data_IF_435104347162
#
_entry.id   IF_435104347162
#
_cell.length_a   1.000
_cell.length_b   1.000
_cell.length_c   1.000
_cell.angle_alpha   90.00
_cell.angle_beta   90.00
_cell.angle_gamma   90.00
#
_symmetry.space_group_name_H-M   'P 1'
#
loop_
_entity.id
_entity.type
_entity.pdbx_description
1 polymer ?
#
# COMPACT_ATOMS: atom_id res chain seq x y z
N UNK A 1 3.61 5.76 5.39
CA UNK A 1 4.33 5.17 4.69
C UNK A 1 4.66 3.90 5.28
N UNK A 2 4.56 2.72 4.10
CA UNK A 2 5.78 1.77 4.89
C UNK A 2 7.07 1.85 4.79
N UNK A 3 7.88 1.69 5.88
CA UNK A 3 9.35 1.47 6.27
C UNK A 3 10.10 0.03 5.58
N UNK A 4 11.13 0.45 5.17
CA UNK A 4 11.68 -0.77 4.62
C UNK A 4 10.82 -1.25 3.37
N UNK A 5 10.17 -0.90 2.77
CA UNK A 5 9.93 -1.30 1.58
C UNK A 5 10.10 -1.23 0.35
N UNK A 6 11.57 -0.61 -0.08
CA UNK A 6 12.25 -0.92 -0.72
C UNK A 6 13.54 -1.56 -0.80
N UNK A 7 13.77 -2.83 -0.59
CA UNK A 7 15.58 -3.05 -0.58
C UNK A 7 16.29 -2.97 -1.64
N UNK A 8 17.61 -3.30 -1.59
CA UNK A 8 18.65 -2.68 -2.54
C UNK A 8 17.98 -3.36 -4.05
N UNK A 9 17.91 -4.65 -3.84
CA UNK A 9 17.80 -5.38 -5.36
C UNK A 9 16.49 -5.28 -6.04
N UNK A 10 15.24 -4.97 -5.25
CA UNK A 10 14.20 -4.52 -5.54
C UNK A 10 14.04 -3.07 -6.20
N UNK A 11 14.82 -1.93 -5.64
CA UNK A 11 15.24 -0.97 -6.47
C UNK A 11 16.02 -1.25 -7.67
N UNK A 12 16.79 -2.05 -7.71
CA UNK A 12 17.69 -2.45 -9.16
C UNK A 12 16.88 -3.04 -9.88
N UNK A 13 15.34 -4.09 -9.40
CA UNK A 13 14.78 -4.52 -10.33
C UNK A 13 13.78 -3.60 -10.85
N UNK A 14 13.60 -2.44 -10.21
CA UNK A 14 12.49 -0.82 -10.58
C UNK A 14 13.48 -0.18 -12.04
N UNK A 15 14.52 -0.46 -11.54
CA UNK A 15 15.75 0.80 -12.21
C UNK A 15 15.25 0.08 -13.59
N UNK A 16 14.84 -1.26 -13.89
CA UNK A 16 15.13 -2.32 -15.46
C UNK A 16 14.16 -1.85 -16.56
N UNK A 17 13.02 -0.64 -15.82
CA UNK A 17 12.00 -1.30 -16.30
C UNK A 17 10.64 -2.01 -15.89
N UNK A 18 11.54 -2.88 -14.99
CA UNK A 18 10.13 -4.01 -14.80
C UNK A 18 9.25 -3.22 -13.46
N UNK A 19 7.96 -3.74 -14.14
CA UNK A 19 6.71 -2.94 -13.25
C UNK A 19 7.13 -3.69 -11.68
N UNK A 20 6.47 -2.87 -11.38
CA UNK A 20 6.50 -3.16 -9.58
C UNK A 20 5.02 -3.01 -9.18
N UNK A 21 4.12 -4.20 -8.58
CA UNK A 21 3.05 -4.40 -8.23
C UNK A 21 2.95 -3.98 -6.69
N UNK A 22 2.71 -3.10 -5.92
CA UNK A 22 2.35 -3.00 -4.52
C UNK A 22 0.55 -3.39 -3.62
N UNK A 23 0.10 -4.51 -3.22
CA UNK A 23 -0.81 -4.11 -2.27
C UNK A 23 -0.37 -3.64 -0.99
N UNK A 24 -1.76 -2.69 -0.70
CA UNK A 24 -1.37 -2.40 0.76
C UNK A 24 -2.96 -2.83 0.97
N UNK A 25 -2.76 -2.97 2.27
CA UNK A 25 -3.95 -3.87 2.83
C UNK A 25 -4.05 -3.06 4.33
N UNK A 26 -5.92 -2.93 4.38
CA UNK A 26 -5.93 -2.26 5.70
C UNK A 26 -6.52 -3.00 5.90
N UNK A 27 -6.65 -3.66 7.40
CA UNK A 27 -7.82 -4.30 8.06
C UNK A 27 -8.07 -3.53 9.41
N UNK A 28 -9.79 -3.22 9.41
CA UNK A 28 -10.29 -2.53 10.41
C UNK A 28 -10.78 -3.63 11.80
N UNK A 29 -10.16 -3.11 13.16
CA UNK A 29 -10.22 -4.12 13.89
C UNK A 29 -11.16 -3.51 15.26
N UNK A 30 -12.43 -4.48 15.08
CA UNK A 30 -12.52 -4.19 16.43
C UNK A 30 -12.15 -4.56 17.95
N UNK A 31 -11.85 -4.12 18.57
CA UNK A 31 -11.44 -4.53 19.35
C UNK A 31 -12.56 -4.18 20.92
N UNK A 32 -12.16 -5.16 22.53
CA UNK A 32 -11.45 -5.97 22.55
C UNK A 32 -11.73 -7.32 21.94
N UNK A 33 -10.48 -8.28 21.41
CA UNK A 33 -10.83 -9.54 20.55
C UNK A 33 -10.37 -9.65 19.60
N UNK A 34 -10.18 -8.27 18.86
CA UNK A 34 -9.31 -8.26 17.82
C UNK A 34 -9.55 -8.47 16.19
N UNK A 35 -11.11 -8.30 16.38
CA UNK A 35 -12.10 -9.18 15.10
C UNK A 35 -11.74 -8.01 13.68
N UNK A 36 -11.87 -9.01 13.15
CA UNK A 36 -11.51 -8.15 11.22
C UNK A 36 -12.87 -7.37 11.10
N UNK A 37 -13.35 -6.61 11.21
CA UNK A 37 -14.49 -5.91 10.71
C UNK A 37 -14.22 -5.43 9.11
N UNK A 38 -13.87 -5.13 8.74
CA UNK A 38 -13.66 -4.64 7.50
C UNK A 38 -12.09 -4.76 7.23
N UNK A 39 -12.15 -4.60 5.87
CA UNK A 39 -10.57 -4.98 4.59
C UNK A 39 -10.45 -4.10 3.67
N UNK A 40 -9.33 -3.29 3.35
CA UNK A 40 -9.43 -2.43 2.05
C UNK A 40 -8.21 -2.92 1.41
N UNK A 41 -8.21 -3.03 0.59
CA UNK A 41 -6.64 -3.14 -0.55
C UNK A 41 -6.99 -2.05 -1.50
N UNK A 42 -5.83 -1.86 -1.07
CA UNK A 42 -5.30 -0.59 -2.29
C UNK A 42 -4.11 -1.06 -3.47
N UNK A 43 -4.40 -1.06 -4.71
CA UNK A 43 -3.15 -1.26 -5.57
C UNK A 43 -2.38 0.29 -6.14
N UNK A 44 -0.85 -0.55 -6.05
CA UNK A 44 -0.03 1.13 -6.44
C UNK A 44 0.86 -0.22 -7.38
N UNK A 45 0.99 0.51 -8.42
CA UNK A 45 1.88 -0.05 -9.49
C UNK A 45 2.60 0.86 -9.98
N UNK A 46 3.94 0.63 -10.13
CA UNK A 46 5.07 1.62 -10.37
C UNK A 46 5.54 0.80 -11.68
N UNK A 47 5.13 1.93 -13.10
CA UNK A 47 6.24 1.49 -13.91
C UNK A 47 7.26 2.28 -14.76
N UNK A 48 7.54 1.99 -15.59
CA UNK A 48 8.50 2.59 -16.13
C UNK A 48 8.45 3.09 -17.91
N UNK A 49 8.09 4.72 -18.46
CA UNK A 49 7.32 5.00 -19.41
C UNK A 49 8.99 4.96 -20.14
N UNK A 50 8.86 4.36 -20.89
CA UNK A 50 10.13 4.73 -21.80
C UNK A 50 10.66 5.52 -23.28
N UNK A 51 9.55 6.14 -23.23
CA UNK A 51 9.31 7.28 -24.45
C UNK A 51 9.33 8.75 -23.40
N UNK A 52 8.66 8.73 -22.22
CA UNK A 52 8.42 10.02 -21.69
C UNK A 52 9.40 10.10 -20.80
N UNK A 53 10.45 8.75 -20.38
CA UNK A 53 11.58 8.59 -19.84
C UNK A 53 11.33 8.76 -18.45
N UNK A 54 10.04 8.70 -17.57
CA UNK A 54 9.85 9.05 -16.00
C UNK A 54 9.65 7.64 -15.60
N UNK A 55 8.86 7.76 -14.29
CA UNK A 55 8.12 6.65 -13.81
C UNK A 55 6.88 6.77 -13.21
N UNK A 56 6.23 5.91 -13.87
CA UNK A 56 4.08 6.71 -13.32
C UNK A 56 4.08 5.55 -12.04
N UNK A 57 3.52 5.38 -11.52
CA UNK A 57 2.30 5.26 -10.31
C UNK A 57 1.12 5.24 -10.17
N UNK A 58 0.72 4.16 -10.45
CA UNK A 58 -0.72 4.30 -10.42
C UNK A 58 -1.36 3.60 -9.36
N UNK A 59 -2.39 4.35 -8.69
CA UNK A 59 -3.65 4.15 -7.70
C UNK A 59 -4.74 3.19 -8.04
N UNK A 60 -4.91 2.74 -7.25
CA UNK A 60 -6.47 1.95 -7.21
C UNK A 60 -7.11 0.92 -5.64
N UNK A 61 -8.02 1.50 -5.42
CA UNK A 61 -8.55 2.59 -5.35
C UNK A 61 -7.86 3.70 -4.55
N UNK A 62 -8.05 4.83 -4.34
CA UNK A 62 -9.03 5.47 -5.26
C UNK A 62 -8.22 5.81 -6.74
N UNK A 63 -8.36 5.52 -7.83
CA UNK A 63 -7.85 5.69 -9.04
C UNK A 63 -7.21 6.59 -9.30
N UNK A 64 -5.85 6.44 -9.21
CA UNK A 64 -4.79 7.92 -9.72
C UNK A 64 -3.52 7.84 -10.42
N UNK A 65 -3.30 8.77 -11.41
CA UNK A 65 -1.94 8.25 -11.85
C UNK A 65 -1.71 9.45 -11.63
N UNK A 66 0.12 9.42 -11.53
CA UNK A 66 1.20 10.21 -11.48
C UNK A 66 2.41 9.28 -11.40
N UNK A 67 2.93 11.01 -12.20
CA UNK A 67 4.30 11.17 -13.20
C UNK A 67 5.54 11.24 -12.69
N UNK A 68 6.59 10.71 -12.37
CA UNK A 68 7.63 11.17 -11.76
C UNK A 68 9.18 10.95 -12.55
N UNK A 69 9.44 12.62 -12.82
CA UNK A 69 10.95 12.43 -13.60
C UNK A 69 11.98 11.57 -12.79
N UNK A 70 12.23 10.92 -11.36
CA UNK A 70 13.28 10.14 -10.93
C UNK A 70 12.97 9.27 -10.09
N UNK A 71 13.07 8.16 -10.12
CA UNK A 71 12.93 6.74 -9.21
C UNK A 71 12.54 6.72 -7.89
N UNK A 72 13.31 7.02 -7.32
CA UNK A 72 13.46 7.57 -5.77
C UNK A 72 12.07 8.30 -5.14
N UNK A 73 11.67 9.65 -6.05
CA UNK A 73 10.07 10.20 -6.14
C UNK A 73 9.23 9.45 -6.03
N UNK A 74 9.16 8.50 -7.69
CA UNK A 74 8.40 7.34 -7.57
C UNK A 74 8.07 6.34 -6.47
N UNK A 75 9.31 5.60 -6.14
CA UNK A 75 9.11 5.00 -4.55
C UNK A 75 8.23 5.10 -3.38
N UNK A 76 8.90 6.78 -3.23
CA UNK A 76 8.71 7.35 -2.07
C UNK A 76 7.13 7.25 -2.64
N UNK A 77 6.57 8.17 -3.34
CA UNK A 77 4.52 8.24 -3.57
C UNK A 77 3.83 6.41 -3.72
N UNK A 78 4.69 5.29 -4.02
CA UNK A 78 4.03 4.81 -3.85
C UNK A 78 3.90 3.83 -2.42
N UNK A 79 4.30 4.02 -1.93
CA UNK A 79 3.92 3.47 -0.24
C UNK A 79 3.96 4.93 0.78
N UNK A 80 3.28 5.76 0.33
CA UNK A 80 2.91 7.02 0.95
C UNK A 80 1.09 6.77 0.12
N UNK A 81 0.58 6.56 1.53
CA UNK A 81 -0.72 6.23 1.66
C UNK A 81 -1.63 7.72 1.88
N UNK A 82 -2.64 8.32 2.22
CA UNK A 82 -3.26 9.27 2.08
C UNK A 82 -4.25 9.43 1.90
N UNK A 83 -5.34 9.71 3.13
CA UNK A 83 -6.71 9.39 2.38
C UNK A 83 -7.71 8.30 1.84
N UNK A 84 -6.69 7.31 2.40
CA UNK A 84 -7.47 5.75 2.55
C UNK A 84 -8.91 5.73 2.85
N UNK A 85 -9.99 5.51 2.22
CA UNK A 85 -11.15 4.98 2.74
C UNK A 85 -10.81 3.12 3.44
N UNK A 86 -11.04 3.29 4.71
CA UNK A 86 -10.42 2.20 5.21
C UNK A 86 -12.02 1.63 5.42
N UNK A 87 -13.17 1.66 5.92
CA UNK A 87 -14.50 1.38 5.99
C UNK A 87 -15.34 2.31 6.13
N UNK A 88 -16.85 2.26 5.44
CA UNK A 88 -17.80 3.40 5.61
C UNK A 88 -18.38 3.56 7.15
N UNK A 89 -18.37 4.89 7.24
CA UNK A 89 -18.38 5.35 8.66
C UNK A 89 -19.96 4.66 9.46
N UNK A 90 -20.93 4.36 8.82
CA UNK A 90 -22.05 3.77 8.71
C UNK A 90 -22.27 2.59 9.33
N UNK A 91 -20.52 1.57 9.13
CA UNK A 91 -20.68 0.47 9.65
C UNK A 91 -20.05 0.45 11.00
N UNK A 92 -19.36 1.56 11.66
CA UNK A 92 -18.72 1.74 12.83
C UNK A 92 -19.94 1.95 13.78
N UNK A 93 -20.07 0.95 15.49
CA UNK A 93 -20.23 1.35 16.56
C UNK A 93 -19.60 2.34 16.90
N UNK A 94 -20.27 3.43 17.84
CA UNK A 94 -19.81 4.56 18.27
C UNK A 94 -19.37 4.25 19.70
N UNK A 95 -19.93 3.49 20.57
CA UNK A 95 -19.46 3.37 21.65
C UNK A 95 -18.33 1.98 21.57
N UNK A 96 -17.60 1.13 20.32
CA UNK A 96 -17.23 0.04 20.13
C UNK A 96 -15.44 1.23 20.13
N UNK A 97 -14.16 0.12 20.27
CA UNK A 97 -12.90 0.57 19.86
C UNK A 97 -12.50 0.14 18.59
N UNK A 98 -11.45 0.65 17.47
CA UNK A 98 -10.92 0.30 16.61
C UNK A 98 -9.61 0.62 16.68
N UNK A 99 -8.79 -0.69 15.66
CA UNK A 99 -7.46 -0.10 15.19
C UNK A 99 -7.52 -0.42 13.94
N UNK A 100 -6.29 -0.24 13.59
CA UNK A 100 -6.08 -0.36 12.05
C UNK A 100 -4.43 -1.14 11.84
N UNK A 101 -4.83 -2.07 11.12
CA UNK A 101 -3.83 -3.04 10.80
C UNK A 101 -3.18 -2.63 9.48
N UNK A 102 -1.98 -2.57 8.62
CA UNK A 102 -2.08 -2.16 7.70
C UNK A 102 -0.81 -2.74 7.12
N UNK A 103 -0.53 -3.33 6.22
CA UNK A 103 0.50 -4.30 5.72
C UNK A 103 0.35 -3.98 4.00
N UNK A 104 1.89 -4.31 3.61
CA UNK A 104 2.05 -4.59 2.37
C UNK A 104 2.37 -6.06 1.60
N UNK A 105 1.58 -6.19 0.33
CA UNK A 105 1.76 -7.49 -0.28
C UNK A 105 2.62 -6.90 -1.43
N UNK A 106 3.80 -8.29 -1.99
CA UNK A 106 4.21 -7.47 -3.31
C UNK A 106 3.66 -8.23 -4.03
N UNK A 107 2.80 -8.13 -5.39
CA UNK A 107 2.55 -9.10 -6.58
C UNK A 107 3.88 -9.64 -7.23
N UNK A 108 2.62 -10.47 -8.13
CA UNK A 108 3.90 -10.89 -9.28
C UNK A 108 4.01 -10.36 -10.47
N UNK A 109 5.03 -10.14 -10.99
CA UNK A 109 5.12 -9.17 -12.50
C UNK A 109 5.86 -10.27 -13.22
N UNK A 110 5.50 -9.77 -14.36
CA UNK A 110 6.42 -10.68 -16.02
C UNK A 110 7.79 -9.71 -15.94
N UNK A 111 8.42 -10.62 -16.38
CA UNK A 111 9.96 -10.04 -17.22
C UNK A 111 10.07 -10.89 -18.24
N UNK A 112 10.37 -9.96 -19.67
CA UNK A 112 10.42 -10.20 -20.58
C UNK A 112 11.43 -10.88 -21.31
N UNK A 113 12.56 -10.42 -20.41
CA UNK A 113 13.89 -11.14 -20.43
C UNK A 113 14.32 -12.88 -20.05
N UNK A 114 12.61 -13.18 -19.51
CA UNK A 114 12.39 -14.66 -18.82
C UNK A 114 11.60 -15.66 -19.45
N UNK A 115 11.29 -14.99 -20.99
CA UNK A 115 10.31 -15.48 -21.57
C UNK A 115 8.51 -15.56 -20.77
N UNK A 116 8.48 -14.30 -20.54
CA UNK A 116 7.07 -13.34 -19.44
C UNK A 116 7.09 -14.79 -18.73
N UNK A 117 8.19 -15.29 -17.82
CA UNK A 117 8.12 -15.89 -16.71
C UNK A 117 7.64 -15.14 -15.57
N UNK A 118 6.59 -15.32 -14.64
CA UNK A 118 6.53 -14.67 -13.49
C UNK A 118 7.27 -14.79 -12.16
N UNK A 119 7.60 -13.55 -11.36
CA UNK A 119 8.42 -13.93 -10.49
C UNK A 119 7.68 -12.89 -9.32
N UNK A 120 7.76 -14.02 -8.19
CA UNK A 120 7.15 -13.29 -7.12
C UNK A 120 7.85 -12.46 -6.26
N UNK A 121 7.26 -11.09 -6.52
CA UNK A 121 8.03 -10.08 -5.59
C UNK A 121 8.35 -9.87 -4.14
N UNK A 122 7.44 -11.24 -3.66
CA UNK A 122 7.45 -11.16 -2.54
C UNK A 122 8.98 -12.08 -1.55
N UNK A 123 9.84 -12.42 -2.63
CA UNK A 123 11.05 -12.95 -2.20
C UNK A 123 12.07 -11.91 -2.30
N UNK A 124 12.14 -10.31 -2.58
CA UNK A 124 12.45 -9.38 -2.16
C UNK A 124 12.71 -9.08 -1.02
N UNK A 125 11.19 -9.29 0.19
CA UNK A 125 10.75 -9.01 1.06
C UNK A 125 11.10 -9.94 2.20
N UNK A 126 11.82 -11.23 1.85
CA UNK A 126 11.91 -12.73 2.48
C UNK A 126 10.39 -13.00 3.17
N UNK A 127 9.65 -13.11 2.12
CA UNK A 127 8.37 -13.15 2.62
C UNK A 127 7.98 -12.63 3.72
N UNK A 128 8.36 -11.36 4.52
CA UNK A 128 8.01 -10.91 5.29
C UNK A 128 6.75 -9.79 4.88
N UNK A 129 6.53 -9.26 5.82
CA UNK A 129 5.36 -7.93 5.24
C UNK A 129 5.60 -7.14 6.30
N UNK A 130 5.68 -5.86 5.42
CA UNK A 130 6.00 -4.49 6.28
C UNK A 130 4.35 -4.48 7.02
N UNK A 131 4.73 -4.05 8.26
CA UNK A 131 2.95 -3.84 8.94
C UNK A 131 3.29 -2.62 9.97
N UNK A 132 2.18 -2.32 10.40
CA UNK A 132 2.28 -0.68 10.85
C UNK A 132 0.74 -1.22 11.27
N UNK A 133 0.27 -0.72 12.76
CA UNK A 133 -0.80 -1.15 13.77
C UNK A 133 -0.86 0.67 14.27
N UNK A 134 -1.99 0.87 14.29
CA UNK A 134 -2.17 2.30 14.32
C UNK A 134 -2.48 1.78 16.57
N UNK A 135 -2.86 3.36 16.85
CA UNK A 135 -3.32 3.40 18.46
C UNK A 135 -4.82 2.71 18.35
N UNK A 136 -5.50 2.72 19.11
CA UNK A 136 -7.32 2.64 19.16
C UNK A 136 -8.12 3.69 19.74
N UNK A 137 -8.63 3.65 18.73
CA UNK A 137 -10.06 4.63 18.24
C UNK A 137 -10.89 4.24 18.86
N UNK A 138 -11.73 5.12 19.37
CA UNK A 138 -13.27 4.98 19.45
C UNK A 138 -14.38 5.34 18.35
N UNK A 139 -15.04 4.50 18.11
CA UNK A 139 -16.17 5.10 17.12
C UNK A 139 -16.88 6.05 16.94
N UNK A 140 -16.97 6.33 17.65
CA UNK A 140 -17.65 7.86 17.83
C UNK A 140 -16.21 8.92 17.12
N UNK A 141 -14.97 8.82 17.52
CA UNK A 141 -14.04 9.88 17.22
C UNK A 141 -14.10 9.67 15.70
N UNK A 142 -14.11 8.22 15.32
CA UNK A 142 -13.75 7.99 13.54
C UNK A 142 -15.57 8.67 12.85
N UNK A 143 -16.29 8.62 13.54
CA UNK A 143 -17.23 8.84 12.84
C UNK A 143 -17.40 10.68 12.72
N UNK A 144 -16.86 11.30 13.41
CA UNK A 144 -16.80 12.98 13.17
C UNK A 144 -15.34 13.10 12.49
N UNK A 145 -14.90 12.37 12.44
CA UNK A 145 -13.49 12.57 11.45
C UNK A 145 -12.63 13.20 11.97
N UNK A 146 -12.52 13.33 13.44
CA UNK A 146 -11.38 13.87 14.27
C UNK A 146 -10.45 13.44 14.73
N UNK A 147 -10.35 12.21 13.73
CA UNK A 147 -8.85 11.43 13.82
C UNK A 147 -7.63 12.37 13.78
N UNK A 148 -6.78 12.57 14.64
CA UNK A 148 -5.82 13.82 14.53
C UNK A 148 -4.87 13.39 13.55
N UNK A 149 -4.54 13.90 12.56
CA UNK A 149 -3.33 14.44 12.16
C UNK A 149 -2.25 14.66 13.02
N UNK A 150 -1.58 13.61 13.24
CA UNK A 150 -0.52 14.27 14.19
C UNK A 150 1.11 13.42 13.72
#
# INVERSE_FOLDING_TARGET
MLSNAWPADLKKLARTGTDIILYLIIETRRNPGNTVVGRVTVERRLQYDAVARSYIVISNPPADTADFGALDSALIASVTFDNVPAMPKASLDAGAEYSFVIYGVLGTTKVEALDNSGIDLMYFWNYRRPMAETERFRGSVLKEGKAASR
#
